data_IF_626830779685
#
_entry.id   IF_626830779685
#
_cell.length_a   1.000
_cell.length_b   1.000
_cell.length_c   1.000
_cell.angle_alpha   90.00
_cell.angle_beta   90.00
_cell.angle_gamma   90.00
#
_symmetry.space_group_name_H-M   'P 1'
#
loop_
_entity.id
_entity.type
_entity.pdbx_description
1 polymer ?
#
# COMPACT_ATOMS: atom_id res chain seq x y z
N UNK A 1 -14.01 -8.69 37.73
CA UNK A 1 -13.82 -9.78 36.87
C UNK A 1 -15.27 -9.81 35.79
N UNK A 2 -15.91 -8.80 34.51
CA UNK A 2 -16.72 -8.95 33.94
C UNK A 2 -16.98 -10.25 32.98
N UNK A 3 -17.75 -11.47 33.60
CA UNK A 3 -17.90 -12.26 32.33
C UNK A 3 -18.85 -12.32 31.52
N UNK A 4 -18.06 -11.93 30.57
CA UNK A 4 -19.28 -12.18 28.94
C UNK A 4 -19.44 -13.67 28.83
N UNK A 5 -21.00 -13.79 28.80
CA UNK A 5 -21.91 -14.83 28.48
C UNK A 5 -21.34 -15.61 26.97
N UNK A 6 -21.22 -16.87 26.81
CA UNK A 6 -20.41 -17.46 25.64
C UNK A 6 -21.51 -17.06 24.26
N UNK A 7 -22.78 -17.25 24.71
CA UNK A 7 -23.78 -16.78 24.22
C UNK A 7 -23.70 -15.35 23.25
N UNK A 8 -23.09 -14.32 23.94
CA UNK A 8 -22.67 -13.16 23.23
C UNK A 8 -21.38 -12.95 22.67
N UNK A 9 -20.51 -13.89 22.76
CA UNK A 9 -19.15 -13.77 22.05
C UNK A 9 -19.87 -14.46 20.60
N UNK A 10 -20.22 -16.03 20.81
CA UNK A 10 -21.19 -16.23 19.54
C UNK A 10 -22.10 -15.47 18.36
N UNK A 11 -22.61 -14.59 19.20
CA UNK A 11 -23.29 -13.69 18.60
C UNK A 11 -22.28 -12.53 17.28
N UNK A 12 -21.41 -12.00 18.19
CA UNK A 12 -20.57 -10.90 17.45
C UNK A 12 -19.59 -11.96 16.69
N UNK A 13 -19.54 -12.84 16.84
CA UNK A 13 -18.23 -13.49 16.22
C UNK A 13 -19.33 -14.09 14.25
N UNK A 14 -20.80 -14.41 14.97
CA UNK A 14 -21.22 -14.72 13.41
C UNK A 14 -21.67 -13.30 12.58
N UNK A 15 -21.93 -12.37 13.53
CA UNK A 15 -22.09 -10.93 12.61
C UNK A 15 -21.14 -10.60 12.69
N UNK A 16 -19.85 -10.56 12.90
CA UNK A 16 -18.47 -10.31 11.89
C UNK A 16 -18.43 -11.82 10.94
N UNK A 17 -18.66 -12.09 11.02
CA UNK A 17 -18.49 -13.58 9.54
C UNK A 17 -19.81 -12.97 8.91
N UNK A 18 -21.13 -12.84 9.17
CA UNK A 18 -21.56 -12.42 8.36
C UNK A 18 -21.14 -10.73 7.79
N UNK A 19 -21.17 -10.20 8.27
CA UNK A 19 -19.99 -8.66 7.78
C UNK A 19 -19.32 -9.09 6.53
N UNK A 20 -18.42 -10.29 7.11
CA UNK A 20 -17.24 -10.30 6.14
C UNK A 20 -17.35 -11.16 4.98
N UNK A 21 -18.37 -12.11 5.16
CA UNK A 21 -19.18 -12.97 3.54
C UNK A 21 -19.74 -11.99 2.72
N UNK A 22 -20.14 -10.90 3.28
CA UNK A 22 -20.96 -9.68 2.63
C UNK A 22 -20.15 -9.11 1.89
N UNK A 23 -18.72 -8.30 2.30
CA UNK A 23 -17.97 -7.89 1.82
C UNK A 23 -16.94 -8.66 1.12
N UNK A 24 -16.95 -10.19 1.04
CA UNK A 24 -16.43 -10.91 -0.05
C UNK A 24 -17.13 -11.04 -0.92
N UNK A 25 -18.74 -11.00 -1.13
CA UNK A 25 -19.93 -10.40 -2.10
C UNK A 25 -19.74 -9.75 -2.60
N UNK A 26 -19.38 -8.55 -2.42
CA UNK A 26 -19.65 -7.28 -3.14
C UNK A 26 -18.25 -7.45 -4.07
N UNK A 27 -17.33 -8.21 -3.19
CA UNK A 27 -15.80 -8.17 -4.30
C UNK A 27 -16.09 -9.37 -5.30
N UNK A 28 -17.11 -10.08 -5.40
CA UNK A 28 -17.16 -11.11 -6.49
C UNK A 28 -18.26 -11.19 -7.32
N UNK A 29 -19.03 -9.91 -7.15
CA UNK A 29 -19.84 -9.29 -8.07
C UNK A 29 -19.06 -9.14 -9.25
N UNK A 30 -17.61 -8.55 -9.37
CA UNK A 30 -17.04 -8.22 -10.71
C UNK A 30 -16.46 -9.12 -11.48
N UNK A 31 -17.78 -9.06 -11.81
CA UNK A 31 -17.67 -10.13 -13.28
C UNK A 31 -16.89 -9.43 -14.24
N UNK A 32 -16.43 -9.84 -15.29
CA UNK A 32 -15.56 -9.79 -16.08
C UNK A 32 -16.73 -8.61 -17.51
N UNK A 33 -16.86 -7.48 -16.62
CA UNK A 33 -17.42 -6.12 -17.74
C UNK A 33 -15.74 -5.29 -17.58
N UNK A 34 -15.85 -4.40 -18.81
CA UNK A 34 -14.67 -3.22 -18.86
C UNK A 34 -14.41 -2.70 -18.06
N UNK A 35 -12.74 -3.15 -17.36
CA UNK A 35 -12.77 -2.35 -16.44
C UNK A 35 -12.50 -1.11 -15.98
N UNK A 36 -14.08 -0.49 -15.27
CA UNK A 36 -13.97 0.67 -14.92
C UNK A 36 -12.70 1.18 -13.85
N UNK A 37 -12.44 2.09 -14.59
CA UNK A 37 -10.71 2.42 -13.91
C UNK A 37 -10.97 2.86 -12.21
N UNK A 38 -10.45 2.12 -11.33
CA UNK A 38 -10.63 2.32 -10.02
C UNK A 38 -9.68 3.78 -9.62
N UNK A 39 -9.35 4.07 -10.24
CA UNK A 39 -8.56 5.39 -9.78
C UNK A 39 -9.54 6.35 -10.63
N UNK A 40 -9.90 7.18 -9.43
CA UNK A 40 -10.74 8.12 -9.55
C UNK A 40 -10.18 9.33 -10.29
N UNK A 41 -9.05 9.62 -10.30
CA UNK A 41 -8.34 10.53 -11.63
C UNK A 41 -7.75 10.23 -12.75
N UNK A 42 -7.93 8.56 -12.85
CA UNK A 42 -8.15 8.09 -14.37
C UNK A 42 -9.17 8.81 -15.66
N UNK A 43 -9.59 9.80 -15.88
CA UNK A 43 -10.84 10.50 -16.34
C UNK A 43 -10.28 10.20 -18.17
N UNK A 44 -9.08 10.21 -18.57
CA UNK A 44 -8.65 9.48 -19.79
C UNK A 44 -7.78 8.64 -19.94
N UNK A 45 -7.80 7.78 -20.73
CA UNK A 45 -6.60 6.94 -20.93
C UNK A 45 -6.26 6.67 -22.28
N UNK A 46 -6.68 7.59 -23.26
CA UNK A 46 -6.25 8.18 -24.91
C UNK A 46 -4.70 8.11 -24.61
N UNK A 47 -4.11 6.95 -25.56
CA UNK A 47 -2.86 7.27 -25.37
C UNK A 47 -1.92 6.58 -25.09
N UNK A 48 -2.84 6.10 -23.38
CA UNK A 48 -1.94 5.22 -22.51
C UNK A 48 -1.48 3.73 -22.71
N UNK A 49 -0.86 3.36 -22.44
CA UNK A 49 -0.01 2.09 -22.14
C UNK A 49 -1.39 0.99 -21.38
N UNK A 50 -1.49 -0.57 -21.95
CA UNK A 50 -2.39 -1.28 -20.92
C UNK A 50 -1.26 -1.36 -19.76
N UNK A 51 -0.05 -1.79 -19.69
CA UNK A 51 0.31 -1.47 -18.48
C UNK A 51 0.36 -0.34 -17.65
N UNK A 52 0.40 0.85 -18.36
CA UNK A 52 0.48 2.42 -17.58
C UNK A 52 -0.87 2.28 -16.97
N UNK A 53 -2.44 1.79 -17.56
CA UNK A 53 -3.80 1.21 -16.98
C UNK A 53 -3.81 1.04 -16.09
N UNK A 54 -2.77 -0.16 -16.14
CA UNK A 54 -2.69 -1.20 -15.12
C UNK A 54 -2.19 -0.64 -13.88
N UNK A 55 -1.42 -0.39 -13.68
CA UNK A 55 -0.66 0.76 -12.95
C UNK A 55 -1.24 1.16 -11.89
N UNK A 56 -2.41 2.26 -12.47
CA UNK A 56 -2.98 3.10 -12.35
C UNK A 56 -4.43 2.45 -11.54
N UNK A 57 -4.28 1.26 -12.10
CA UNK A 57 -5.73 0.70 -11.56
C UNK A 57 -5.23 -0.38 -9.78
N UNK A 58 -3.84 -0.32 -10.37
CA UNK A 58 -3.41 -1.18 -8.70
C UNK A 58 -3.09 0.08 -7.68
N UNK A 59 -2.19 1.08 -8.20
CA UNK A 59 -2.02 2.06 -7.54
C UNK A 59 -3.24 3.15 -7.49
N UNK A 60 -4.19 3.08 -7.17
CA UNK A 60 -5.22 3.76 -7.51
C UNK A 60 -5.79 5.07 -5.95
N UNK A 61 -4.54 4.81 -5.24
CA UNK A 61 -4.47 5.87 -4.39
C UNK A 61 -3.43 7.13 -5.19
N UNK A 62 -3.06 7.21 -6.21
CA UNK A 62 -1.85 7.70 -6.90
C UNK A 62 -2.99 8.91 -7.83
N UNK A 63 -2.37 10.21 -7.44
CA UNK A 63 -3.32 11.12 -8.46
C UNK A 63 -2.49 11.35 -9.89
N UNK A 64 -2.89 10.65 -11.02
CA UNK A 64 -2.85 10.14 -12.40
C UNK A 64 -1.67 11.80 -12.57
N UNK A 65 -2.48 12.88 -12.60
CA UNK A 65 -1.62 14.06 -13.36
C UNK A 65 -0.35 14.50 -12.47
N UNK A 66 -0.03 14.22 -11.35
CA UNK A 66 1.14 14.25 -10.44
C UNK A 66 1.91 13.15 -10.85
N UNK A 67 1.28 12.10 -11.29
CA UNK A 67 2.47 10.72 -11.59
C UNK A 67 3.15 11.32 -12.88
N UNK A 68 2.03 11.97 -13.84
CA UNK A 68 2.20 11.83 -15.09
C UNK A 68 3.95 13.11 -14.95
N UNK A 69 3.33 14.37 -14.42
CA UNK A 69 4.22 15.33 -14.56
C UNK A 69 5.97 15.10 -14.07
N UNK A 70 5.84 13.96 -12.90
CA UNK A 70 6.92 13.46 -12.13
C UNK A 70 7.64 12.73 -13.48
N UNK A 71 6.72 11.84 -13.91
CA UNK A 71 7.63 10.93 -14.84
C UNK A 71 8.01 11.33 -16.37
N UNK A 72 7.03 12.65 -16.68
CA UNK A 72 7.96 13.48 -17.44
C UNK A 72 9.16 14.27 -16.88
N UNK A 73 9.33 14.78 -16.14
CA UNK A 73 10.52 15.08 -15.30
C UNK A 73 11.65 14.24 -15.38
N UNK A 74 11.58 12.90 -15.01
CA UNK A 74 12.24 11.69 -14.49
C UNK A 74 11.82 10.49 -15.86
N UNK A 75 12.27 11.00 -16.76
CA UNK A 75 11.92 9.24 -17.83
C UNK A 75 12.67 8.30 -17.42
N UNK A 76 13.72 8.27 -16.50
CA UNK A 76 14.66 7.06 -16.34
C UNK A 76 13.65 6.53 -15.13
N UNK A 77 12.73 6.58 -13.98
CA UNK A 77 11.93 6.02 -13.55
C UNK A 77 11.17 4.89 -14.30
N UNK A 78 10.71 5.11 -15.42
CA UNK A 78 9.96 4.08 -16.54
C UNK A 78 10.73 3.54 -16.87
N UNK A 79 12.37 3.26 -17.29
CA UNK A 79 12.83 2.73 -18.03
C UNK A 79 12.82 1.16 -18.04
N UNK A 80 12.47 0.65 -16.95
CA UNK A 80 12.01 -0.89 -16.99
C UNK A 80 10.63 -1.10 -16.88
N UNK A 81 10.00 -0.11 -17.21
CA UNK A 81 8.38 -0.27 -17.94
C UNK A 81 7.40 0.35 -16.39
N UNK A 82 6.21 0.38 -16.77
CA UNK A 82 5.36 0.60 -15.68
C UNK A 82 4.85 -0.75 -14.83
N UNK A 83 4.92 -1.94 -14.82
CA UNK A 83 5.35 -3.30 -14.13
C UNK A 83 6.37 -3.23 -12.70
N UNK A 84 7.48 -2.44 -13.48
CA UNK A 84 8.28 -2.15 -12.46
C UNK A 84 9.13 -0.96 -12.01
N UNK A 85 8.32 -0.06 -11.74
CA UNK A 85 8.59 1.64 -11.96
C UNK A 85 8.92 1.20 -9.93
N UNK A 86 10.17 1.90 -9.78
CA UNK A 86 10.78 1.86 -8.09
C UNK A 86 11.55 3.15 -8.33
N UNK A 87 10.36 4.11 -7.40
CA UNK A 87 10.59 5.55 -6.59
C UNK A 87 10.99 5.26 -5.69
N UNK A 88 12.24 5.38 -5.13
CA UNK A 88 12.41 5.48 -3.93
C UNK A 88 13.29 6.79 -3.44
N UNK A 89 12.18 7.12 -1.92
CA UNK A 89 12.90 8.76 -1.44
C UNK A 89 14.14 8.67 -1.43
N UNK A 90 15.38 8.04 -1.05
CA UNK A 90 16.62 7.69 -0.85
C UNK A 90 17.21 7.90 -1.82
N UNK A 91 16.71 7.86 -3.35
CA UNK A 91 17.50 8.09 -4.94
C UNK A 91 16.57 8.93 -5.32
N UNK A 92 15.62 10.11 -5.02
CA UNK A 92 15.39 11.13 -5.03
C UNK A 92 15.65 12.51 -4.88
N UNK A 93 15.21 12.60 -3.26
CA UNK A 93 15.75 13.88 -2.48
C UNK A 93 15.47 13.39 -0.97
N UNK A 94 15.94 14.31 0.02
CA UNK A 94 15.78 13.79 0.98
C UNK A 94 13.93 14.49 1.14
N UNK A 95 13.79 15.11 0.28
CA UNK A 95 12.37 15.83 0.93
C UNK A 95 11.06 14.94 0.12
N UNK A 96 11.54 13.42 -0.55
CA UNK A 96 10.62 12.74 -1.58
C UNK A 96 10.41 12.97 -2.96
N UNK A 97 9.11 12.57 -3.17
CA UNK A 97 8.76 13.19 -4.33
C UNK A 97 7.61 14.22 -4.65
N UNK A 98 7.38 14.65 -6.05
CA UNK A 98 6.20 15.69 -5.94
C UNK A 98 5.02 15.33 -6.57
N UNK A 99 4.98 13.51 -6.72
CA UNK A 99 3.90 12.64 -6.57
C UNK A 99 2.43 12.62 -5.42
N UNK A 100 1.61 12.90 -6.01
CA UNK A 100 0.49 12.96 -4.44
C UNK A 100 -0.07 11.76 -4.45
N UNK A 101 -1.06 11.26 -3.31
CA UNK A 101 -1.97 10.34 -3.71
C UNK A 101 -3.45 11.63 -4.09
N UNK A 102 -4.33 10.93 -4.41
CA UNK A 102 -6.02 11.42 -4.64
C UNK A 102 -6.41 12.41 -3.38
N UNK A 103 -6.11 12.22 -2.20
CA UNK A 103 -5.99 12.63 -1.18
C UNK A 103 -4.73 14.37 -0.56
N UNK A 104 -3.95 13.95 -1.77
CA UNK A 104 -3.08 15.54 -1.62
C UNK A 104 -1.80 15.39 -0.71
N UNK A 105 -1.48 13.41 -0.11
CA UNK A 105 -0.68 13.15 0.89
C UNK A 105 0.77 13.20 -0.39
N UNK A 106 1.76 13.44 0.17
CA UNK A 106 3.14 13.25 -0.53
C UNK A 106 3.33 11.38 -0.76
N UNK A 107 3.45 11.04 -1.81
CA UNK A 107 3.76 9.79 -2.06
C UNK A 107 5.67 9.88 -1.85
N UNK A 108 5.97 9.11 -0.97
CA UNK A 108 7.60 8.88 -0.59
C UNK A 108 8.54 7.70 -0.93
N UNK A 109 7.36 6.71 -1.79
CA UNK A 109 8.08 6.24 -2.67
C UNK A 109 7.13 4.93 -3.10
N UNK A 110 7.64 4.58 -4.29
CA UNK A 110 6.75 3.43 -5.30
C UNK A 110 7.59 1.97 -5.67
N UNK A 111 7.17 1.12 -5.73
CA UNK A 111 7.84 -0.11 -5.54
C UNK A 111 6.48 -1.46 -6.57
N UNK A 112 6.62 -1.02 -7.41
CA UNK A 112 5.55 -1.39 -8.56
C UNK A 112 5.70 -3.20 -8.28
N UNK A 113 6.97 -3.68 -8.66
CA UNK A 113 6.92 -5.51 -8.76
C UNK A 113 6.47 -5.61 -7.39
N UNK A 114 7.22 -4.82 -6.26
CA UNK A 114 6.68 -5.66 -4.83
C UNK A 114 5.71 -5.14 -4.20
N UNK A 115 4.77 -3.92 -5.46
CA UNK A 115 3.14 -3.77 -5.17
C UNK A 115 3.07 -3.00 -3.66
N UNK A 116 4.21 -2.11 -3.68
CA UNK A 116 3.94 -0.97 -2.13
C UNK A 116 4.08 0.28 -3.04
N UNK A 117 3.35 0.84 -2.16
CA UNK A 117 3.28 2.57 -2.09
C UNK A 117 3.80 2.87 -0.81
N UNK A 118 4.44 3.97 -0.51
CA UNK A 118 4.64 4.43 0.91
C UNK A 118 4.42 6.29 0.52
N UNK A 119 3.21 6.83 1.49
CA UNK A 119 3.10 7.83 1.35
C UNK A 119 3.33 8.44 3.03
N UNK A 120 3.48 9.78 2.85
CA UNK A 120 3.69 10.88 4.13
C UNK A 120 2.26 11.01 4.37
N UNK A 121 1.76 10.81 5.59
CA UNK A 121 0.37 11.25 6.19
C UNK A 121 0.93 12.25 7.38
N UNK A 122 -0.23 13.59 7.64
CA UNK A 122 -0.23 14.68 8.37
C UNK A 122 -1.50 14.93 8.91
N UNK A 123 -1.82 14.97 9.91
CA UNK A 123 -3.06 15.44 10.85
C UNK A 123 -2.97 16.39 11.52
N UNK A 124 -3.80 17.02 12.01
CA UNK A 124 -4.05 18.05 12.83
C UNK A 124 -2.78 17.85 14.57
N UNK A 125 -2.58 16.50 14.47
CA UNK A 125 -1.69 16.45 15.80
C UNK A 125 -1.02 15.13 16.03
N UNK A 126 -0.62 14.25 14.67
CA UNK A 126 -0.14 13.53 14.50
C UNK A 126 0.52 13.99 13.18
N UNK A 127 1.99 12.95 12.90
CA UNK A 127 3.04 13.13 11.80
C UNK A 127 2.95 11.49 11.30
N UNK A 128 3.26 10.92 10.18
CA UNK A 128 3.79 9.23 9.76
C UNK A 128 3.61 8.96 8.82
N UNK A 129 3.87 7.74 8.55
CA UNK A 129 4.02 7.04 7.19
C UNK A 129 3.19 6.12 7.03
N UNK A 130 2.66 6.00 5.75
CA UNK A 130 1.71 5.12 5.72
C UNK A 130 2.27 3.97 4.46
N UNK A 131 2.09 3.04 5.00
CA UNK A 131 2.34 2.22 3.64
C UNK A 131 1.55 1.34 3.41
N UNK A 132 1.66 0.99 2.21
CA UNK A 132 0.37 0.27 1.15
C UNK A 132 0.53 -0.50 0.91
N UNK A 133 0.83 -1.66 0.92
CA UNK A 133 0.86 -3.06 0.37
C UNK A 133 -0.05 -3.75 -0.19
N UNK A 134 -0.29 -4.14 -1.80
CA UNK A 134 -1.43 -4.62 -2.43
C UNK A 134 -1.83 -5.68 -2.11
N UNK A 135 -0.47 -6.51 -1.88
CA UNK A 135 -0.57 -8.57 -1.54
C UNK A 135 -0.40 -8.37 -0.10
N UNK A 136 -1.22 -9.04 0.76
CA UNK A 136 -1.28 -9.30 1.90
C UNK A 136 -0.28 -10.70 2.36
N UNK A 137 -0.48 -11.82 1.25
CA UNK A 137 0.01 -12.69 1.75
C UNK A 137 1.50 -12.23 1.61
N UNK A 138 2.35 -11.71 1.72
CA UNK A 138 3.59 -11.24 1.41
C UNK A 138 3.68 -10.35 2.82
N UNK A 139 2.63 -10.21 3.69
CA UNK A 139 2.89 -9.91 5.63
C UNK A 139 3.76 -11.32 6.15
N UNK A 140 4.54 -10.94 6.60
CA UNK A 140 4.85 -11.79 7.61
C UNK A 140 5.05 -11.35 9.32
N UNK A 141 4.91 -12.00 10.43
CA UNK A 141 5.08 -11.44 11.60
C UNK A 141 6.32 -11.91 11.82
N UNK A 142 7.59 -11.31 12.35
CA UNK A 142 9.06 -12.00 12.55
C UNK A 142 9.68 -11.23 14.27
N UNK A 143 10.07 -12.38 14.94
CA UNK A 143 10.64 -11.87 16.24
C UNK A 143 11.94 -11.58 15.96
N UNK A 144 12.65 -10.80 17.38
CA UNK A 144 14.37 -10.78 16.96
C UNK A 144 14.52 -11.46 16.97
N UNK A 145 15.99 -11.80 16.70
CA UNK A 145 16.90 -13.34 17.08
C UNK A 145 17.56 -13.27 18.65
N UNK A 146 17.49 -12.06 18.79
CA UNK A 146 17.72 -11.51 20.32
C UNK A 146 16.79 -11.37 21.20
N UNK A 147 15.82 -12.27 20.89
CA UNK A 147 14.48 -12.06 21.84
C UNK A 147 14.90 -12.37 23.55
N UNK A 148 14.32 -11.06 23.89
CA UNK A 148 14.15 -11.46 25.66
C UNK A 148 16.13 -11.00 26.18
N UNK A 149 17.28 -10.50 25.05
CA UNK A 149 18.11 -10.28 25.41
C UNK A 149 18.73 -8.86 25.16
N UNK A 150 19.13 -8.70 23.73
CA UNK A 150 19.08 -7.36 23.37
C UNK A 150 18.00 -6.75 21.95
N UNK A 151 18.27 -5.37 22.19
CA UNK A 151 16.86 -5.15 21.39
C UNK A 151 17.65 -5.40 19.83
N UNK A 152 16.87 -5.00 18.93
CA UNK A 152 17.09 -6.10 16.91
C UNK A 152 16.19 -4.23 16.47
N UNK A 153 17.62 -3.63 15.59
CA UNK A 153 16.66 -2.73 15.01
C UNK A 153 15.89 -3.50 13.59
N UNK A 154 14.93 -2.74 13.89
CA UNK A 154 13.52 -3.51 12.46
C UNK A 154 13.76 -4.17 11.14
N UNK A 155 14.81 -2.82 10.73
CA UNK A 155 15.44 -2.99 9.45
C UNK A 155 16.26 -4.26 8.96
N UNK A 156 17.42 -4.43 10.40
CA UNK A 156 17.77 -5.96 10.46
C UNK A 156 17.07 -7.21 9.82
N UNK A 157 16.17 -7.11 10.80
CA UNK A 157 15.45 -8.24 11.06
C UNK A 157 14.58 -8.23 9.43
N UNK A 158 13.77 -7.37 8.93
CA UNK A 158 13.55 -7.17 7.60
C UNK A 158 14.30 -8.02 6.75
N UNK A 159 15.67 -7.20 7.04
CA UNK A 159 16.97 -7.70 5.73
C UNK A 159 16.85 -9.50 5.96
N UNK A 160 17.19 -9.62 7.12
CA UNK A 160 17.80 -11.27 7.36
C UNK A 160 16.19 -12.19 7.06
N UNK A 161 14.95 -11.58 7.32
CA UNK A 161 13.89 -12.68 6.20
C UNK A 161 13.59 -12.13 4.92
N UNK A 162 14.23 -11.65 4.42
CA UNK A 162 14.34 -11.54 2.90
C UNK A 162 13.05 -10.27 2.85
N UNK A 163 12.45 -9.12 3.83
CA UNK A 163 11.80 -7.77 3.57
C UNK A 163 12.71 -6.96 3.23
N UNK A 164 11.50 -6.46 2.56
CA UNK A 164 12.04 -5.00 1.80
C UNK A 164 11.12 -3.79 2.96
N UNK A 165 10.56 -3.86 3.81
CA UNK A 165 9.96 -3.26 5.00
C UNK A 165 10.14 -3.76 5.66
N UNK A 166 10.26 -3.05 6.96
CA UNK A 166 10.25 -3.84 8.39
C UNK A 166 9.28 -2.76 9.57
N UNK A 167 8.32 -3.16 10.06
CA UNK A 167 7.70 -1.99 11.10
C UNK A 167 7.79 -2.66 12.59
N UNK A 168 7.72 -1.88 13.35
CA UNK A 168 7.85 -2.48 14.64
C UNK A 168 6.39 -2.55 15.00
N UNK A 169 5.71 -3.98 15.62
CA UNK A 169 4.53 -3.93 16.31
C UNK A 169 4.56 -3.39 17.66
N UNK A 170 3.46 -2.79 17.99
CA UNK A 170 3.15 -2.03 19.76
C UNK A 170 3.94 -3.22 20.57
N UNK A 171 4.83 -2.01 20.95
CA UNK A 171 5.35 -2.95 22.62
C UNK A 171 4.24 -2.19 24.04
#
# INVERSE_FOLDING_TARGET
TAFIPRSVIDKVLAEMEAAREAQIGINSEWGEGESESRNPTLTNTEGMSKEEIAFYNLFWEVNVPSMQAYVKEHPDALAAGWNRINIDKSALTADGTSIRTIQGEQVLAIDARNKILIARVKGSTYRGVLVIMKDPSRLSLQAASTLGSVGQVCGKIAEAHGGVIGMTGSG
#
